data_IF_034272942928
#
_entry.id   IF_034272942928
#
_cell.length_a   1.000
_cell.length_b   1.000
_cell.length_c   1.000
_cell.angle_alpha   90.00
_cell.angle_beta   90.00
_cell.angle_gamma   90.00
#
_symmetry.space_group_name_H-M   'P 1'
#
loop_
_entity.id
_entity.type
_entity.pdbx_description
1 polymer ?
#
# COMPACT_ATOMS: atom_id res chain seq x y z
N UNK A 1 3.92 -2.08 -4.88
CA UNK A 1 3.32 -3.16 -5.81
C UNK A 1 3.77 -4.02 -5.38
N UNK A 2 2.60 -5.51 -5.21
CA UNK A 2 3.51 -6.56 -5.05
C UNK A 2 4.45 -6.89 -5.72
N UNK A 3 5.21 -7.42 -4.90
CA UNK A 3 6.69 -8.04 -5.59
C UNK A 3 7.07 -8.74 -6.83
N UNK A 4 5.57 -10.18 -7.07
CA UNK A 4 5.64 -10.42 -8.00
C UNK A 4 4.99 -10.08 -9.57
N UNK A 5 4.44 -8.54 -9.47
CA UNK A 5 3.42 -8.42 -10.67
C UNK A 5 4.70 -7.51 -11.72
N UNK A 6 4.03 -7.83 -12.90
CA UNK A 6 4.91 -8.09 -14.03
C UNK A 6 4.25 -6.20 -14.50
N UNK A 7 3.08 -5.90 -14.23
CA UNK A 7 2.43 -4.70 -14.77
C UNK A 7 2.29 -3.56 -13.16
N UNK A 8 2.87 -2.52 -13.27
CA UNK A 8 2.88 -1.43 -12.26
C UNK A 8 1.41 -1.31 -12.21
N UNK A 9 0.56 -1.41 -13.09
CA UNK A 9 -1.12 -1.09 -13.66
C UNK A 9 -2.01 -1.42 -12.21
N UNK A 10 -1.75 -3.06 -11.50
CA UNK A 10 -2.02 -3.69 -10.82
C UNK A 10 -2.47 -2.64 -9.44
N UNK A 11 -1.31 -1.71 -9.20
CA UNK A 11 -0.82 -0.63 -7.64
C UNK A 11 -2.11 0.13 -7.80
N UNK A 12 -3.13 0.61 -8.97
CA UNK A 12 -4.08 1.36 -8.88
C UNK A 12 -5.24 0.75 -8.19
N UNK A 13 -5.43 -0.62 -8.36
CA UNK A 13 -6.74 -1.27 -7.39
C UNK A 13 -6.00 -1.73 -6.22
N UNK A 14 -5.17 -1.35 -5.58
CA UNK A 14 -4.55 -1.62 -4.24
C UNK A 14 -4.16 -0.68 -2.91
N UNK A 15 -5.11 0.39 -3.23
CA UNK A 15 -4.99 1.48 -2.65
C UNK A 15 -6.00 1.29 -0.96
N UNK A 16 -6.78 0.37 -0.80
CA UNK A 16 -6.99 -0.21 0.49
C UNK A 16 -6.90 -1.52 0.36
N UNK A 17 -7.03 -2.13 1.79
CA UNK A 17 -6.62 -3.69 2.27
C UNK A 17 -7.89 -3.98 3.30
N UNK A 18 -8.71 -4.62 2.93
CA UNK A 18 -9.77 -5.03 4.24
C UNK A 18 -9.21 -5.94 4.92
N UNK A 19 -9.03 -5.31 6.25
CA UNK A 19 -8.75 -5.90 7.37
C UNK A 19 -8.60 -6.97 7.85
N UNK A 20 -9.83 -8.17 7.91
CA UNK A 20 -10.22 -9.02 7.84
C UNK A 20 -9.95 -10.04 6.80
N UNK A 21 -8.67 -9.59 5.79
CA UNK A 21 -8.57 -10.62 4.77
C UNK A 21 -7.38 -10.56 4.19
N UNK A 22 -6.35 -9.14 4.80
CA UNK A 22 -5.08 -8.96 4.61
C UNK A 22 -4.01 -9.43 4.70
N UNK A 23 -4.60 -10.15 5.79
CA UNK A 23 -3.75 -11.26 6.06
C UNK A 23 -3.04 -12.31 5.35
N UNK A 24 -4.44 -12.89 4.65
CA UNK A 24 -4.34 -13.93 3.71
C UNK A 24 -4.52 -13.79 1.96
N UNK A 25 -4.41 -12.41 1.60
CA UNK A 25 -4.80 -12.22 0.11
C UNK A 25 -3.09 -11.72 -0.35
N UNK A 26 -3.19 -12.46 -1.36
CA UNK A 26 -1.52 -12.29 -2.22
C UNK A 26 -0.79 -11.13 -2.52
N UNK A 27 -1.83 -9.96 -2.54
CA UNK A 27 -1.48 -8.89 -2.56
C UNK A 27 -0.90 -7.92 -1.57
N UNK A 28 -1.40 -8.55 -0.27
CA UNK A 28 -1.22 -7.77 0.69
C UNK A 28 0.16 -8.65 2.01
N UNK A 29 -0.30 -9.88 1.71
CA UNK A 29 0.28 -11.53 2.46
C UNK A 29 1.25 -10.53 3.07
N UNK A 30 2.15 -10.97 2.39
CA UNK A 30 3.61 -10.54 2.71
C UNK A 30 4.09 -9.21 3.56
N UNK A 31 3.50 -8.63 2.79
CA UNK A 31 3.34 -6.42 3.91
C UNK A 31 2.52 -6.90 4.95
N UNK A 32 1.86 -7.50 5.39
CA UNK A 32 1.33 -7.68 6.67
C UNK A 32 1.75 -8.32 7.82
N UNK A 33 2.50 -9.21 6.99
CA UNK A 33 3.60 -10.14 8.12
C UNK A 33 4.96 -8.89 8.52
N UNK A 34 5.63 -8.50 7.09
CA UNK A 34 6.55 -7.75 7.76
C UNK A 34 6.46 -6.18 6.94
N UNK A 35 5.72 -5.85 6.68
CA UNK A 35 5.88 -4.53 6.23
C UNK A 35 4.54 -3.18 6.74
N UNK A 36 4.12 -3.33 7.59
CA UNK A 36 3.43 -2.66 8.87
C UNK A 36 3.97 -1.40 8.67
N UNK A 37 3.38 -0.31 8.39
CA UNK A 37 3.28 1.47 9.13
C UNK A 37 2.41 2.04 9.46
N UNK A 38 2.73 3.26 9.75
CA UNK A 38 1.81 4.38 10.08
C UNK A 38 1.90 5.40 9.09
N UNK A 39 0.37 5.56 8.53
CA UNK A 39 0.45 6.54 7.55
C UNK A 39 -0.19 7.49 8.25
N UNK A 40 0.79 8.97 8.69
CA UNK A 40 0.12 10.21 9.40
C UNK A 40 -0.35 11.03 8.04
N UNK A 41 -2.33 11.42 8.42
CA UNK A 41 -2.52 12.12 8.10
C UNK A 41 -3.44 13.35 8.05
N UNK A 42 -3.56 14.56 7.19
CA UNK A 42 -4.95 15.40 8.57
C UNK A 42 -5.81 15.05 8.47
N UNK A 43 -6.55 14.05 7.38
CA UNK A 43 -7.91 13.32 7.62
C UNK A 43 -7.90 12.77 6.19
N UNK A 44 -9.02 12.24 5.52
CA UNK A 44 -9.37 11.42 4.48
C UNK A 44 -10.47 12.20 4.01
N UNK A 45 -11.07 11.81 2.93
CA UNK A 45 -12.30 12.04 2.42
C UNK A 45 -13.26 11.08 2.01
N UNK A 46 -14.33 10.87 2.00
CA UNK A 46 -15.06 10.12 1.83
C UNK A 46 -16.61 10.46 1.09
N UNK A 47 -16.94 9.87 -0.12
CA UNK A 47 -18.37 10.74 -0.95
C UNK A 47 -19.70 9.59 -0.88
N UNK A 48 -20.19 11.07 -0.02
CA UNK A 48 -21.41 10.36 -0.18
C UNK A 48 -22.60 10.50 -1.31
N UNK A 49 -23.61 9.91 -1.73
CA UNK A 49 -24.12 10.03 -2.84
C UNK A 49 -25.67 10.82 -1.87
N UNK A 50 -25.74 11.56 -2.39
CA UNK A 50 -26.83 12.89 -2.41
C UNK A 50 -28.15 13.19 -3.49
N UNK A 51 -28.66 12.20 -3.50
CA UNK A 51 -30.06 11.68 -4.87
C UNK A 51 -28.65 11.21 -6.23
N UNK A 52 -28.77 12.56 -7.10
CA UNK A 52 -28.04 11.93 -8.48
C UNK A 52 -26.25 12.63 -8.08
N UNK A 53 -26.03 13.29 -7.60
CA UNK A 53 -24.59 14.11 -6.84
C UNK A 53 -23.84 12.93 -5.95
N UNK A 54 -22.42 13.28 -6.22
CA UNK A 54 -21.88 13.17 -5.66
C UNK A 54 -21.08 13.92 -3.85
N UNK A 55 -21.61 14.18 -2.76
CA UNK A 55 -20.80 14.99 -1.85
C UNK A 55 -19.54 14.41 -1.37
N UNK A 56 -18.81 15.17 -1.77
CA UNK A 56 -17.27 15.02 -0.60
C UNK A 56 -17.80 15.62 0.87
N UNK A 57 -16.91 14.51 1.70
CA UNK A 57 -17.17 14.92 3.06
C UNK A 57 -15.31 15.24 3.45
N UNK A 58 -14.96 15.75 4.13
CA UNK A 58 -13.74 15.57 4.90
C UNK A 58 -13.81 15.11 6.45
N UNK A 59 -13.00 14.24 6.95
CA UNK A 59 -13.26 13.41 7.80
C UNK A 59 -11.90 13.38 8.23
N UNK A 60 -11.67 14.28 10.22
CA UNK A 60 -10.31 14.24 10.71
C UNK A 60 -10.32 14.16 11.85
N UNK A 61 -9.71 14.62 12.74
CA UNK A 61 -9.86 14.39 14.43
C UNK A 61 -9.80 16.75 14.15
N UNK A 62 -11.02 16.43 15.31
CA UNK A 62 -10.75 17.89 15.81
C UNK A 62 -10.20 18.67 16.33
N UNK A 63 -9.14 17.51 17.37
CA UNK A 63 -8.07 18.44 17.88
C UNK A 63 -6.89 19.11 17.07
N UNK A 64 -6.83 19.26 16.00
CA UNK A 64 -6.43 19.63 14.98
C UNK A 64 -4.57 18.67 14.63
N UNK A 65 -5.07 17.56 15.66
CA UNK A 65 -4.10 16.69 15.65
C UNK A 65 -3.62 15.50 14.48
N UNK A 66 -2.83 15.09 13.72
CA UNK A 66 -2.62 13.80 12.68
C UNK A 66 -3.62 12.87 12.87
N UNK A 67 -4.98 12.56 12.08
CA UNK A 67 -5.06 10.94 11.64
C UNK A 67 -4.20 9.92 11.91
N UNK A 68 -4.02 8.88 12.70
CA UNK A 68 -2.86 7.87 12.70
C UNK A 68 -3.42 6.37 11.66
N UNK A 69 -3.15 6.28 10.45
CA UNK A 69 -4.14 5.41 9.48
C UNK A 69 -2.82 4.17 9.71
N UNK A 70 -3.49 2.35 10.08
CA UNK A 70 -2.96 1.17 9.72
C UNK A 70 -2.59 1.13 8.11
N UNK A 71 -1.74 1.10 7.82
CA UNK A 71 -1.04 0.79 5.86
C UNK A 71 0.07 -0.34 6.04
N UNK A 72 0.14 -1.07 4.99
CA UNK A 72 0.87 -1.93 4.62
C UNK A 72 1.94 -1.58 3.29
N UNK A 73 2.94 -1.30 3.42
CA UNK A 73 3.56 -0.91 2.46
C UNK A 73 4.64 -2.56 1.24
N UNK A 74 5.26 -1.96 0.41
CA UNK A 74 5.93 -2.75 -0.84
C UNK A 74 7.37 -2.38 -1.61
N UNK A 75 8.27 -2.63 -1.79
CA UNK A 75 8.41 -2.09 -2.43
C UNK A 75 8.80 -3.21 -3.86
N UNK A 76 8.68 -2.63 -4.94
CA UNK A 76 8.37 -3.00 -6.27
C UNK A 76 10.04 -2.60 -7.42
N UNK A 77 10.35 -3.51 -7.78
CA UNK A 77 11.13 -3.04 -8.98
C UNK A 77 11.22 -3.37 -10.04
N UNK A 78 11.45 -2.98 -11.62
CA UNK A 78 11.44 -3.95 -12.92
C UNK A 78 12.31 -4.53 -13.19
N UNK A 79 12.03 -5.94 -13.88
CA UNK A 79 13.31 -6.26 -14.01
C UNK A 79 14.31 -6.03 -14.99
N UNK A 80 13.94 -5.01 -15.98
CA UNK A 80 14.47 -3.83 -17.18
C UNK A 80 15.16 -2.92 -16.20
N UNK A 81 15.33 -2.58 -15.14
CA UNK A 81 16.30 -2.14 -14.20
C UNK A 81 17.21 -2.65 -13.46
N UNK A 82 17.32 -3.83 -13.09
CA UNK A 82 18.39 -5.01 -12.81
C UNK A 82 19.35 -5.25 -14.01
N UNK A 83 20.60 -4.66 -13.39
CA UNK A 83 21.81 -4.86 -14.60
C UNK A 83 22.07 -6.45 -14.84
N UNK A 84 22.18 -7.19 -16.23
CA UNK A 84 22.29 -8.09 -16.64
C UNK A 84 23.36 -8.77 -15.84
N UNK A 85 22.66 -10.38 -15.42
CA UNK A 85 24.17 -10.76 -14.28
C UNK A 85 23.75 -11.11 -12.92
N UNK A 86 22.92 -10.78 -12.22
CA UNK A 86 22.52 -10.52 -10.83
C UNK A 86 21.35 -11.79 -10.86
N UNK A 87 21.57 -13.07 -9.96
CA UNK A 87 20.37 -13.90 -9.66
C UNK A 87 19.26 -13.42 -9.17
N UNK A 88 18.25 -14.71 -9.45
CA UNK A 88 16.50 -14.27 -9.32
C UNK A 88 16.07 -14.14 -8.08
N UNK A 89 17.17 -14.46 -7.17
CA UNK A 89 17.15 -14.28 -5.20
C UNK A 89 16.98 -12.49 -5.31
N UNK A 90 17.86 -11.61 -6.11
CA UNK A 90 18.39 -10.55 -5.36
C UNK A 90 16.91 -9.51 -5.25
N UNK A 91 16.21 -9.55 -5.75
CA UNK A 91 15.76 -8.91 -5.41
C UNK A 91 14.45 -8.69 -4.00
N UNK A 92 14.85 -10.21 -3.32
CA UNK A 92 13.97 -10.11 -2.02
C UNK A 92 15.29 -9.61 -0.92
N UNK A 93 16.69 -9.70 -1.32
CA UNK A 93 17.66 -9.64 -0.22
C UNK A 93 18.00 -7.92 -0.26
N UNK A 94 17.55 -6.79 -0.97
CA UNK A 94 17.60 -5.60 -0.86
C UNK A 94 16.58 -5.27 0.12
N UNK A 95 15.33 -5.60 0.43
CA UNK A 95 15.01 -5.17 1.70
C UNK A 95 15.25 -5.55 3.08
N UNK A 96 15.97 -6.68 3.01
CA UNK A 96 16.31 -7.37 4.27
C UNK A 96 17.49 -7.02 4.38
N UNK A 97 18.74 -6.02 4.10
CA UNK A 97 19.77 -5.60 3.64
C UNK A 97 19.86 -4.42 4.44
N UNK A 98 18.66 -3.96 5.11
CA UNK A 98 18.04 -2.38 5.18
C UNK A 98 18.01 -2.02 6.69
N UNK A 99 17.95 -2.92 7.42
CA UNK A 99 17.76 -3.40 8.83
C UNK A 99 18.91 -3.31 9.81
#
# INVERSE_FOLDING_TARGET
IPFWAEDPSIGNRLINARAETAHAKPSFREAFKRRRCVIPASGFYEWRTVGSQKQPYAIGQDTGRPLLLAGLWESWTVLSQVPSGRPAGYLRDIDDASE
#
